data_IF_483707616883
#
_entry.id   IF_483707616883
#
_cell.length_a   1.000
_cell.length_b   1.000
_cell.length_c   1.000
_cell.angle_alpha   90.00
_cell.angle_beta   90.00
_cell.angle_gamma   90.00
#
_symmetry.space_group_name_H-M   'P 1'
#
loop_
_entity.id
_entity.type
_entity.pdbx_description
1 polymer ?
#
# COMPACT_ATOMS: atom_id res chain seq x y z
N UNK A 1 3.48 -8.82 -10.37
CA UNK A 1 2.75 -9.42 -11.33
C UNK A 1 1.39 -8.35 -11.80
N UNK A 2 1.76 -8.75 -12.85
CA UNK A 2 1.77 -7.50 -14.16
C UNK A 2 0.78 -6.68 -13.50
N UNK A 3 0.69 -5.72 -12.99
CA UNK A 3 -0.40 -4.57 -13.19
C UNK A 3 -0.87 -4.18 -14.28
N UNK A 4 -0.05 -4.41 -15.24
CA UNK A 4 -0.32 -4.27 -17.10
C UNK A 4 -1.41 -4.32 -17.04
N UNK A 5 -1.67 -5.58 -17.29
CA UNK A 5 -3.21 -6.20 -17.52
C UNK A 5 -4.43 -5.88 -16.39
N UNK A 6 -4.17 -5.72 -15.34
CA UNK A 6 -5.02 -4.98 -13.88
C UNK A 6 -5.50 -3.30 -14.82
N UNK A 7 -4.02 -2.68 -15.21
CA UNK A 7 -4.71 -1.47 -15.36
C UNK A 7 -5.22 -1.73 -16.46
N UNK A 8 -4.90 -1.74 -17.85
CA UNK A 8 -5.85 -2.04 -19.04
C UNK A 8 -7.34 -2.04 -18.91
N UNK A 9 -7.85 -2.89 -17.99
CA UNK A 9 -8.78 -3.49 -17.67
C UNK A 9 -9.49 -2.66 -16.59
N UNK A 10 -8.80 -2.05 -15.41
CA UNK A 10 -9.03 -1.52 -14.62
C UNK A 10 -9.37 -2.87 -13.28
N UNK A 11 -9.08 -4.18 -13.47
CA UNK A 11 -9.30 -5.38 -13.09
C UNK A 11 -8.27 -5.76 -11.69
N UNK A 12 -8.62 -6.48 -10.98
CA UNK A 12 -7.97 -6.73 -9.89
C UNK A 12 -7.63 -8.42 -10.01
N UNK A 13 -6.54 -9.17 -9.80
CA UNK A 13 -6.45 -10.40 -9.45
C UNK A 13 -5.28 -11.46 -8.36
N UNK A 14 -5.96 -12.10 -7.84
CA UNK A 14 -5.21 -12.72 -6.69
C UNK A 14 -4.00 -13.74 -7.66
N UNK A 15 -2.74 -13.51 -7.24
CA UNK A 15 -1.88 -13.75 -7.91
C UNK A 15 -1.40 -14.83 -6.83
N UNK A 16 -1.01 -15.96 -7.37
CA UNK A 16 -0.20 -17.35 -6.30
C UNK A 16 0.83 -17.66 -6.80
N UNK A 17 1.48 -18.99 -6.37
CA UNK A 17 2.73 -19.22 -6.73
C UNK A 17 3.93 -18.17 -7.00
N UNK A 18 4.77 -18.35 -8.02
CA UNK A 18 5.26 -17.61 -8.68
C UNK A 18 4.50 -16.12 -9.25
N UNK A 19 3.82 -16.00 -9.38
CA UNK A 19 2.42 -15.26 -9.91
C UNK A 19 2.06 -15.98 -11.47
N UNK A 20 1.93 -17.15 -11.64
CA UNK A 20 1.73 -17.65 -13.08
C UNK A 20 0.22 -18.26 -12.59
N UNK A 21 -0.21 -17.97 -11.36
CA UNK A 21 -1.83 -18.97 -10.99
C UNK A 21 -2.67 -17.41 -10.66
N UNK A 22 -3.09 -17.13 -11.53
CA UNK A 22 -4.12 -15.85 -11.53
C UNK A 22 -5.69 -16.13 -11.35
N UNK A 23 -6.44 -15.73 -9.94
CA UNK A 23 -8.02 -15.76 -9.78
C UNK A 23 -8.27 -14.25 -10.03
N UNK A 24 -9.54 -13.79 -10.97
CA UNK A 24 -10.17 -12.25 -10.93
C UNK A 24 -10.97 -12.69 -9.62
N UNK A 25 -10.52 -11.19 -9.35
CA UNK A 25 -11.46 -10.59 -7.80
C UNK A 25 -12.41 -9.34 -8.42
N UNK A 26 -13.39 -9.84 -7.58
CA UNK A 26 -14.33 -8.17 -7.30
C UNK A 26 -13.78 -7.16 -7.64
N UNK A 27 -14.16 -6.27 -8.15
CA UNK A 27 -13.40 -4.75 -7.93
C UNK A 27 -13.19 -4.30 -6.97
N UNK A 28 -11.89 -3.66 -6.42
CA UNK A 28 -11.83 -2.43 -5.05
C UNK A 28 -12.78 -1.70 -5.08
N UNK A 29 -13.56 -1.54 -3.88
CA UNK A 29 -14.56 -0.80 -3.83
C UNK A 29 -13.73 1.10 -3.90
N UNK A 30 -14.85 1.58 -4.55
CA UNK A 30 -13.82 3.66 -4.78
C UNK A 30 -13.86 3.96 -3.17
N UNK A 31 -12.40 4.34 -3.37
CA UNK A 31 -11.65 5.07 -2.23
C UNK A 31 -10.74 5.63 -2.98
N UNK A 32 -10.29 7.11 -1.94
CA UNK A 32 -9.66 8.19 -1.89
C UNK A 32 -7.94 7.79 -1.13
N UNK A 33 -7.14 7.62 -2.26
CA UNK A 33 -5.70 7.16 -1.91
C UNK A 33 -4.74 8.36 -1.80
N UNK A 34 -3.97 8.74 -1.17
CA UNK A 34 -2.57 9.85 -0.81
C UNK A 34 -1.49 8.80 -1.43
N UNK A 35 -0.42 9.14 -2.00
CA UNK A 35 0.61 8.69 -2.23
C UNK A 35 1.80 9.23 -2.08
N UNK A 36 2.80 9.06 -1.30
CA UNK A 36 4.20 9.69 -1.15
C UNK A 36 5.62 8.96 -1.00
N UNK A 37 6.31 9.55 -1.98
CA UNK A 37 7.23 9.41 -2.09
C UNK A 37 8.75 10.01 -1.58
N UNK A 38 9.24 9.45 -0.09
CA UNK A 38 10.55 10.02 -0.05
C UNK A 38 11.88 10.18 -1.31
N UNK A 39 12.70 11.00 -1.21
CA UNK A 39 13.84 11.38 -1.66
C UNK A 39 14.79 9.73 -1.38
N UNK A 40 14.35 9.07 -1.33
CA UNK A 40 15.41 7.48 -1.37
C UNK A 40 15.26 6.59 -2.08
N UNK A 41 16.40 6.00 -2.65
CA UNK A 41 15.92 5.26 -3.76
C UNK A 41 16.21 3.37 -3.00
N UNK A 42 15.58 2.53 -2.91
CA UNK A 42 15.87 1.21 -2.15
C UNK A 42 15.88 0.04 -3.48
N UNK A 43 17.25 -0.62 -3.14
CA UNK A 43 17.67 -2.10 -3.59
C UNK A 43 16.10 -2.43 -3.64
N UNK A 44 15.44 -3.21 -4.80
CA UNK A 44 14.36 -4.49 -5.18
C UNK A 44 15.00 -5.66 -4.22
N UNK A 45 16.14 -5.82 -5.22
CA UNK A 45 17.00 -6.71 -5.24
C UNK A 45 17.87 -7.15 -3.80
N UNK A 46 18.33 -6.05 -3.10
CA UNK A 46 18.64 -6.04 -1.84
C UNK A 46 17.49 -6.44 -0.80
N UNK A 47 16.59 -5.91 -1.00
CA UNK A 47 15.26 -6.43 0.37
C UNK A 47 15.10 -7.58 -0.26
N UNK A 48 14.65 -8.38 -1.01
CA UNK A 48 14.25 -9.42 -1.17
C UNK A 48 15.68 -10.96 -0.83
N UNK A 49 16.81 -9.96 -1.09
CA UNK A 49 17.86 -10.84 -0.46
C UNK A 49 18.00 -11.44 1.07
N UNK A 50 17.59 -9.96 1.58
CA UNK A 50 17.39 -10.01 2.92
C UNK A 50 16.29 -10.14 3.47
N UNK A 51 15.42 -10.49 2.60
CA UNK A 51 13.79 -11.19 3.19
C UNK A 51 14.41 -12.54 4.11
N UNK A 52 14.07 -12.97 4.81
CA UNK A 52 14.23 -14.09 5.45
C UNK A 52 12.41 -14.98 5.84
N UNK A 53 12.15 -15.71 4.34
CA UNK A 53 11.07 -16.32 4.66
C UNK A 53 10.82 -17.17 5.44
N UNK A 54 11.75 -17.52 6.47
CA UNK A 54 11.60 -18.50 7.16
C UNK A 54 11.28 -17.82 8.46
N UNK A 55 11.46 -16.44 8.67
CA UNK A 55 11.31 -15.81 9.90
C UNK A 55 10.38 -15.03 9.24
N UNK A 56 9.48 -14.71 8.86
CA UNK A 56 8.31 -14.49 8.62
C UNK A 56 7.03 -14.73 8.94
N UNK A 57 6.48 -14.90 10.20
CA UNK A 57 5.51 -14.58 11.05
C UNK A 57 4.28 -13.96 11.50
N UNK A 58 4.37 -13.19 10.40
CA UNK A 58 3.22 -12.53 9.64
C UNK A 58 2.99 -12.16 8.72
N UNK A 59 1.63 -12.78 7.92
CA UNK A 59 1.36 -12.86 6.64
C UNK A 59 0.25 -12.07 6.69
N UNK A 60 -0.18 -11.06 5.63
CA UNK A 60 -1.66 -10.57 5.32
C UNK A 60 -2.89 -11.75 5.00
N UNK A 61 -4.03 -11.93 5.95
CA UNK A 61 -5.20 -12.32 6.01
C UNK A 61 -5.65 -12.44 4.36
N UNK A 62 -5.53 -12.89 3.30
CA UNK A 62 -5.84 -12.69 2.08
C UNK A 62 -7.42 -12.77 1.82
N UNK A 63 -7.50 -14.51 2.41
CA UNK A 63 -8.76 -14.58 2.55
C UNK A 63 -10.27 -13.24 3.06
N UNK A 64 -9.20 -12.99 4.24
CA UNK A 64 -10.03 -11.91 4.47
C UNK A 64 -10.37 -10.56 4.32
N UNK A 65 -9.22 -9.81 3.01
CA UNK A 65 -8.99 -8.93 2.25
C UNK A 65 -9.93 -9.53 0.99
N UNK A 66 -9.89 -10.86 0.62
CA UNK A 66 -11.17 -10.56 -0.38
C UNK A 66 -12.01 -10.84 0.35
N UNK A 67 -12.80 -10.79 0.87
CA UNK A 67 -14.16 -11.47 1.89
C UNK A 67 -14.36 -9.74 1.88
N UNK A 68 -13.40 -9.03 2.38
CA UNK A 68 -13.70 -7.27 2.77
C UNK A 68 -13.78 -6.89 1.17
N UNK A 69 -13.20 -6.82 0.41
CA UNK A 69 -13.43 -6.47 -1.26
C UNK A 69 -14.52 -6.93 -1.55
N UNK A 70 -15.05 -8.10 -1.74
CA UNK A 70 -16.43 -8.65 -2.14
C UNK A 70 -17.35 -7.44 -0.71
N UNK A 71 -17.69 -7.60 0.21
CA UNK A 71 -18.43 -6.72 1.05
C UNK A 71 -18.30 -4.91 0.42
N UNK A 72 -17.65 -4.74 -0.26
CA UNK A 72 -17.01 -3.54 -0.82
C UNK A 72 -17.23 -2.46 0.21
N UNK A 73 -16.44 -2.98 1.63
CA UNK A 73 -15.97 -2.39 2.88
C UNK A 73 -14.62 -2.07 2.70
N UNK A 74 -14.51 -0.73 2.18
CA UNK A 74 -12.92 0.02 2.37
C UNK A 74 -12.52 -0.08 3.55
N UNK A 75 -13.20 0.26 4.51
CA UNK A 75 -12.26 0.25 5.78
C UNK A 75 -11.54 -1.05 6.48
N UNK A 76 -11.96 -2.49 6.26
CA UNK A 76 -11.84 -3.44 6.43
C UNK A 76 -10.64 -4.03 5.22
N UNK A 77 -11.27 -3.56 4.21
CA UNK A 77 -9.63 -3.69 3.05
C UNK A 77 -8.68 -3.23 4.02
N UNK A 78 -8.96 -1.59 3.92
CA UNK A 78 -7.77 -0.80 4.42
C UNK A 78 -6.59 -1.66 5.60
N UNK A 79 -7.61 -1.93 6.74
CA UNK A 79 -7.23 -2.49 8.28
C UNK A 79 -6.66 -3.73 8.12
N UNK A 80 -6.92 -4.39 6.92
CA UNK A 80 -6.30 -5.95 6.35
C UNK A 80 -5.12 -6.25 5.56
N UNK A 81 -4.94 -4.75 5.38
CA UNK A 81 -3.57 -4.57 4.48
C UNK A 81 -2.00 -4.83 4.83
N UNK A 82 -1.25 -5.52 4.26
CA UNK A 82 -0.11 -5.71 5.03
C UNK A 82 1.08 -5.93 3.75
N UNK A 83 2.25 -5.63 4.03
CA UNK A 83 3.70 -5.93 2.93
C UNK A 83 4.72 -6.28 3.97
N UNK A 84 5.01 -7.66 3.97
CA UNK A 84 6.07 -8.55 4.73
C UNK A 84 7.39 -7.84 3.91
N UNK A 85 7.71 -6.80 3.00
CA UNK A 85 9.22 -6.37 2.87
C UNK A 85 8.59 -5.15 3.48
N UNK A 86 8.33 -4.59 4.18
CA UNK A 86 8.24 -3.77 5.55
C UNK A 86 9.07 -4.05 6.62
N UNK A 87 9.25 -5.42 7.08
CA UNK A 87 10.31 -5.88 8.22
C UNK A 87 11.73 -5.60 7.61
N UNK A 88 11.76 -5.46 6.45
CA UNK A 88 13.31 -5.39 6.07
C UNK A 88 13.51 -3.95 5.80
N UNK A 89 12.88 -3.02 4.80
CA UNK A 89 13.03 -1.88 4.35
C UNK A 89 12.39 -0.83 5.28
N UNK A 90 11.79 -0.73 6.42
CA UNK A 90 11.33 0.34 7.25
C UNK A 90 12.28 0.08 8.02
N UNK A 91 13.00 -0.79 9.13
CA UNK A 91 14.12 -0.59 9.50
C UNK A 91 15.02 0.35 9.15
N UNK A 92 15.74 0.21 7.75
CA UNK A 92 16.33 0.52 6.87
C UNK A 92 16.46 2.11 6.67
N UNK A 93 15.22 2.30 6.37
CA UNK A 93 14.57 3.70 5.93
C UNK A 93 13.59 4.42 7.22
N UNK A 94 13.48 4.71 8.25
CA UNK A 94 12.75 5.18 9.13
C UNK A 94 11.86 6.44 8.65
N UNK A 95 12.37 7.37 7.91
CA UNK A 95 11.32 7.89 6.79
C UNK A 95 10.04 7.41 6.71
N UNK A 96 10.12 6.07 6.28
CA UNK A 96 8.75 5.15 5.93
C UNK A 96 7.51 5.37 6.82
N UNK A 97 8.53 4.60 8.15
CA UNK A 97 7.13 4.76 9.26
C UNK A 97 7.04 5.82 9.61
N UNK A 98 7.53 7.06 9.44
CA UNK A 98 6.87 8.17 9.62
C UNK A 98 5.75 8.63 9.02
N UNK A 99 6.00 8.74 7.74
CA UNK A 99 5.17 9.03 6.48
C UNK A 99 4.02 7.91 6.66
N UNK A 100 4.46 6.78 6.90
CA UNK A 100 3.06 5.69 7.24
C UNK A 100 1.98 6.73 8.84
N UNK A 101 2.87 6.77 9.63
CA UNK A 101 2.07 7.18 10.75
C UNK A 101 1.61 8.47 10.61
N UNK A 102 2.01 9.08 9.87
CA UNK A 102 1.32 10.97 9.50
C UNK A 102 0.17 10.62 8.71
N UNK A 103 0.10 9.63 7.64
CA UNK A 103 -1.11 9.28 7.60
C UNK A 103 -2.22 8.43 8.00
N UNK A 104 -1.97 7.86 9.21
CA UNK A 104 -2.86 7.60 9.90
C UNK A 104 -3.29 8.57 10.86
N UNK A 105 -2.62 9.59 11.12
CA UNK A 105 -2.82 10.39 12.37
C UNK A 105 -3.22 11.63 11.56
N UNK A 106 -3.47 11.52 10.27
CA UNK A 106 -4.54 12.97 9.14
C UNK A 106 -5.53 11.96 8.92
N UNK A 107 -5.88 11.06 9.45
CA UNK A 107 -7.53 10.45 8.50
C UNK A 107 -7.54 9.04 8.38
N UNK A 108 -5.94 8.41 7.91
CA UNK A 108 -6.63 7.44 6.71
C UNK A 108 -6.92 5.85 7.54
N UNK A 109 -7.31 5.50 6.78
CA UNK A 109 -7.76 3.90 7.62
C UNK A 109 -6.69 2.94 7.75
N UNK A 110 -6.04 3.22 6.51
CA UNK A 110 -4.66 2.73 7.09
C UNK A 110 -3.26 2.81 5.84
N UNK A 111 -2.25 2.92 6.19
CA UNK A 111 -1.25 3.41 5.35
C UNK A 111 0.01 1.91 4.76
N UNK A 112 0.43 1.78 3.35
CA UNK A 112 0.87 0.69 3.69
C UNK A 112 2.37 0.95 2.47
N UNK A 113 3.59 0.46 3.04
CA UNK A 113 4.89 0.52 1.99
C UNK A 113 4.30 0.08 0.49
N UNK A 114 4.47 0.33 -0.55
CA UNK A 114 4.22 -0.25 -1.94
C UNK A 114 5.17 -1.09 -2.45
N UNK A 115 5.08 -2.20 -2.68
CA UNK A 115 6.51 -2.98 -2.84
C UNK A 115 7.82 -2.52 -2.37
N UNK A 116 8.95 -2.90 -2.41
CA UNK A 116 9.89 -2.93 -1.73
C UNK A 116 10.10 -1.56 -1.11
N UNK A 117 9.33 -0.47 -1.52
CA UNK A 117 9.78 0.86 -0.95
C UNK A 117 10.54 1.55 -2.24
N UNK A 118 10.78 3.06 -1.77
CA UNK A 118 10.02 3.36 -0.71
C UNK A 118 9.10 4.29 -0.68
N UNK A 119 8.01 4.34 -1.60
CA UNK A 119 6.61 4.57 -1.65
C UNK A 119 5.89 3.69 -0.86
N UNK A 120 5.40 5.12 -0.20
CA UNK A 120 3.91 4.76 1.23
C UNK A 120 2.68 5.55 0.51
N UNK A 121 1.55 4.60 0.85
CA UNK A 121 0.22 4.90 0.29
C UNK A 121 -0.65 4.71 1.10
N UNK A 122 -1.64 5.89 1.29
CA UNK A 122 -2.40 5.75 2.79
C UNK A 122 -4.06 5.58 1.71
N UNK A 123 -5.16 4.97 2.37
CA UNK A 123 -6.21 4.88 2.41
C UNK A 123 -7.63 6.00 2.85
N UNK A 124 -8.20 6.85 2.54
CA UNK A 124 -8.79 7.57 3.15
C UNK A 124 -10.26 7.43 2.81
N UNK A 125 -11.47 7.80 3.72
CA UNK A 125 -12.65 8.24 3.85
C UNK A 125 -13.15 8.60 3.10
N UNK A 126 -12.34 9.60 2.83
CA UNK A 126 -13.18 10.94 1.47
C UNK A 126 -11.58 11.42 1.03
N UNK A 127 -12.40 12.31 -0.06
CA UNK A 127 -11.37 13.25 -0.66
C UNK A 127 -10.94 14.32 0.05
N UNK A 128 -11.49 15.09 0.85
CA UNK A 128 -10.83 15.90 1.91
C UNK A 128 -10.20 15.63 2.53
N UNK A 129 -10.46 14.68 3.55
CA UNK A 129 -9.63 13.78 4.29
C UNK A 129 -7.97 13.89 3.82
N UNK A 130 -8.28 12.88 2.57
CA UNK A 130 -6.74 12.64 1.34
C UNK A 130 -6.54 13.83 1.12
N UNK A 131 -7.21 15.10 0.96
CA UNK A 131 -6.25 16.70 0.70
C UNK A 131 -5.71 17.10 2.00
N UNK A 132 -6.58 17.04 2.73
CA UNK A 132 -5.27 17.45 3.99
C UNK A 132 -4.77 16.77 4.75
N UNK A 133 -4.38 15.64 4.17
CA UNK A 133 -3.19 14.70 4.64
C UNK A 133 -2.43 15.25 3.51
N UNK A 134 -2.79 15.21 2.08
CA UNK A 134 -1.47 15.61 0.75
C UNK A 134 -0.90 17.09 1.32
N UNK A 135 -1.67 18.05 2.31
CA UNK A 135 -1.13 18.95 2.27
C UNK A 135 -0.13 18.97 3.66
N UNK A 136 -0.29 18.56 4.59
CA UNK A 136 0.43 18.02 5.68
C UNK A 136 1.58 17.56 5.53
N UNK A 137 0.97 16.51 4.39
CA UNK A 137 2.82 15.64 3.98
C UNK A 137 4.00 16.76 3.29
N UNK A 138 3.09 17.32 2.06
CA UNK A 138 4.15 18.86 1.53
C UNK A 138 4.71 19.42 2.87
N UNK A 139 3.37 20.12 3.55
CA UNK A 139 4.38 21.19 4.47
C UNK A 139 5.63 20.07 5.51
N UNK A 140 5.81 18.55 5.70
CA UNK A 140 6.60 18.07 6.53
C UNK A 140 8.40 17.74 5.50
N UNK A 141 8.45 17.88 4.65
CA UNK A 141 9.43 17.74 3.26
C UNK A 141 10.11 16.90 3.54
N UNK A 142 8.94 15.33 4.03
CA UNK A 142 9.68 14.37 4.06
C UNK A 142 9.51 13.64 2.91
N UNK A 143 8.89 13.73 2.03
CA UNK A 143 8.56 13.07 0.78
C UNK A 143 9.11 14.03 -0.58
N UNK A 144 9.25 14.04 -1.44
CA UNK A 144 9.85 14.64 -2.10
C UNK A 144 8.82 14.52 -3.84
N UNK A 145 7.33 13.77 -3.36
CA UNK A 145 6.14 13.70 -4.29
C UNK A 145 5.23 13.51 -3.54
N UNK A 146 4.55 14.02 -3.46
CA UNK A 146 2.60 13.72 -2.67
C UNK A 146 1.65 14.08 -3.43
N UNK A 147 1.27 12.78 -4.11
CA UNK A 147 -0.46 13.35 -4.86
C UNK A 147 -1.62 12.40 -4.24
N UNK A 148 -2.59 12.76 -5.03
CA UNK A 148 -4.03 11.94 -4.04
C UNK A 148 -4.54 11.33 -5.99
N UNK A 149 -5.17 9.95 -5.92
CA UNK A 149 -5.04 9.42 -6.46
C UNK A 149 -6.60 8.46 -6.01
N UNK A 150 -7.65 7.82 -7.11
CA UNK A 150 -8.67 7.42 -6.29
C UNK A 150 -8.96 6.02 -6.95
N UNK A 151 -9.20 4.75 -7.22
CA UNK A 151 -9.55 3.78 -7.25
C UNK A 151 -11.15 4.01 -8.38
N UNK A 152 -11.14 2.73 -8.96
CA UNK A 152 -11.98 2.97 -10.53
C UNK A 152 -13.51 2.12 -9.73
#
# INVERSE_FOLDING_TARGET
>A
ISSAASDVYKRQALAEGIGEKLTKLSPMPHCHIVVAKPPINVSTKMVYESLDAGAITKHPDIDAIIEAINEGDVKKVAERMGNVLEDVTVPMYPVIAKIKNDMISQGAYNAMMSGSGPTVFGIFPDEQTALKCKEYLKAQEDARQVYITETF
#
